data_IF_911326573865
#
_entry.id   IF_911326573865
#
_cell.length_a   1.000
_cell.length_b   1.000
_cell.length_c   1.000
_cell.angle_alpha   90.00
_cell.angle_beta   90.00
_cell.angle_gamma   90.00
#
_symmetry.space_group_name_H-M   'P 1'
#
loop_
_entity.id
_entity.type
_entity.pdbx_description
1 polymer ?
#
# COMPACT_ATOMS: atom_id res chain seq x y z
N UNK A 1 9.34 -1.19 -25.21
CA UNK A 1 8.46 -0.51 -25.08
C UNK A 1 9.11 0.89 -25.70
N UNK A 2 8.13 1.98 -26.16
CA UNK A 2 8.85 3.14 -26.92
C UNK A 2 8.45 3.83 -25.96
N UNK A 3 10.40 4.48 -25.83
CA UNK A 3 10.93 5.74 -24.67
C UNK A 3 11.13 6.64 -25.53
N UNK A 4 10.93 8.23 -24.76
CA UNK A 4 10.25 8.33 -23.23
C UNK A 4 8.55 7.87 -23.56
N UNK A 5 7.87 7.24 -22.01
CA UNK A 5 6.77 7.35 -22.08
C UNK A 5 5.91 9.01 -21.41
N UNK A 6 4.85 9.25 -21.89
CA UNK A 6 4.22 10.52 -21.85
C UNK A 6 2.86 10.15 -20.84
N UNK A 7 3.57 10.79 -19.32
CA UNK A 7 2.29 10.46 -18.39
C UNK A 7 1.13 11.49 -18.93
N UNK A 8 1.16 11.95 -19.98
CA UNK A 8 -0.23 12.67 -20.53
C UNK A 8 -0.97 11.35 -21.51
N UNK A 9 -0.20 10.32 -21.64
CA UNK A 9 -0.73 9.55 -22.27
C UNK A 9 -2.00 8.60 -21.82
N UNK A 10 -3.03 9.27 -21.89
CA UNK A 10 -4.69 8.14 -20.94
C UNK A 10 -4.48 7.54 -21.30
N UNK A 11 -4.41 6.56 -22.54
CA UNK A 11 -4.79 5.41 -22.71
C UNK A 11 -3.31 4.31 -21.62
N UNK A 12 -2.23 4.72 -22.17
CA UNK A 12 -1.35 3.71 -21.59
C UNK A 12 -1.04 4.16 -20.09
N UNK A 13 -1.50 4.69 -19.37
CA UNK A 13 -1.67 5.61 -17.83
C UNK A 13 -3.10 5.50 -16.97
N UNK A 14 -3.97 4.98 -18.29
CA UNK A 14 -5.52 4.48 -17.33
C UNK A 14 -5.70 3.86 -16.55
N UNK A 15 -4.81 2.65 -16.24
CA UNK A 15 -4.73 1.61 -15.20
C UNK A 15 -4.00 2.08 -14.11
N UNK A 16 -2.69 2.80 -13.95
CA UNK A 16 -2.33 3.35 -12.79
C UNK A 16 -3.10 4.68 -12.43
N UNK A 17 -3.61 5.20 -13.26
CA UNK A 17 -4.86 6.12 -12.88
C UNK A 17 -6.07 5.36 -12.06
N UNK A 18 -6.71 4.43 -12.45
CA UNK A 18 -7.85 3.68 -12.13
C UNK A 18 -6.94 3.74 -10.95
N UNK A 19 -5.71 3.04 -10.44
CA UNK A 19 -5.66 2.87 -9.13
C UNK A 19 -5.57 4.11 -8.33
N UNK A 20 -4.69 5.02 -8.57
CA UNK A 20 -4.82 6.28 -8.15
C UNK A 20 -6.20 7.09 -7.94
N UNK A 21 -6.99 6.82 -8.40
CA UNK A 21 -8.38 7.33 -8.56
C UNK A 21 -9.22 6.23 -7.33
N UNK A 22 -8.70 5.04 -7.22
CA UNK A 22 -9.56 4.51 -6.25
C UNK A 22 -11.22 4.30 -6.79
N UNK A 23 -11.85 3.76 -5.59
CA UNK A 23 -13.44 3.53 -5.55
C UNK A 23 -14.37 5.04 -5.28
N UNK A 24 -14.98 5.18 -6.14
CA UNK A 24 -16.18 6.20 -6.32
C UNK A 24 -15.34 7.93 -6.46
N UNK A 25 -16.04 8.67 -5.82
CA UNK A 25 -15.60 10.35 -6.13
C UNK A 25 -14.84 10.53 -5.26
N UNK A 26 -14.18 11.49 -5.52
CA UNK A 26 -12.89 12.02 -4.38
C UNK A 26 -13.73 13.00 -3.11
N UNK A 27 -13.46 12.93 -2.11
CA UNK A 27 -13.61 14.09 -1.24
C UNK A 27 -12.84 15.31 -1.02
N UNK A 28 -13.47 16.40 -0.95
CA UNK A 28 -13.09 17.79 -0.81
C UNK A 28 -12.57 17.87 0.16
N UNK A 29 -11.21 18.62 0.63
CA UNK A 29 -11.02 19.32 1.07
C UNK A 29 -11.51 20.79 1.64
N UNK A 30 -11.59 21.70 2.22
CA UNK A 30 -12.28 22.57 2.74
C UNK A 30 -11.17 24.06 1.60
N UNK A 31 -10.38 23.81 1.47
CA UNK A 31 -9.30 24.35 0.17
C UNK A 31 -9.47 24.14 -0.97
N UNK A 32 -10.22 22.59 -1.32
CA UNK A 32 -10.74 22.20 -2.74
C UNK A 32 -9.55 21.15 -3.45
N UNK A 33 -9.29 20.54 -2.62
CA UNK A 33 -7.94 19.34 -2.63
C UNK A 33 -8.46 18.34 -2.59
N UNK A 34 -8.66 17.83 -3.75
CA UNK A 34 -9.43 16.52 -3.69
C UNK A 34 -8.48 15.29 -3.26
N UNK A 35 -9.21 14.55 -2.20
CA UNK A 35 -8.72 13.30 -1.77
C UNK A 35 -9.15 11.81 -2.23
N UNK A 36 -8.78 11.64 -2.81
CA UNK A 36 -9.28 10.20 -3.20
C UNK A 36 -9.03 8.70 -2.61
N UNK A 37 -10.02 7.65 -2.68
CA UNK A 37 -10.35 7.10 -1.56
C UNK A 37 -9.81 5.82 -2.55
N UNK A 38 -8.81 5.77 -2.53
CA UNK A 38 -7.33 5.21 -3.44
C UNK A 38 -6.34 4.06 -1.87
N UNK A 39 -5.88 2.65 -2.32
CA UNK A 39 -5.30 1.56 -1.40
C UNK A 39 -3.54 2.55 -1.04
N UNK A 40 -3.35 3.31 -1.79
CA UNK A 40 -1.97 3.81 -2.00
C UNK A 40 -1.89 5.43 -0.77
N UNK A 41 -1.18 5.11 0.05
CA UNK A 41 -1.07 6.17 1.09
C UNK A 41 -0.27 7.27 0.40
N UNK A 42 -0.77 7.67 -0.97
CA UNK A 42 0.10 9.14 -1.31
C UNK A 42 -1.00 9.98 -1.15
N UNK A 43 0.14 11.67 -0.94
CA UNK A 43 -0.54 12.43 -0.44
C UNK A 43 -0.66 13.38 -1.89
N UNK A 44 -0.11 13.49 -3.30
CA UNK A 44 -0.27 13.72 -4.94
C UNK A 44 -0.45 12.87 -5.13
N UNK A 45 -1.73 12.29 -5.84
CA UNK A 45 -1.83 11.63 -6.98
C UNK A 45 -1.32 11.56 -8.23
N UNK A 46 -1.86 12.70 -8.21
CA UNK A 46 -1.57 13.65 -9.85
C UNK A 46 0.52 13.42 -9.71
N UNK A 47 0.98 13.96 -9.22
CA UNK A 47 2.31 13.86 -9.21
C UNK A 47 3.09 12.69 -8.78
N UNK A 48 2.09 11.58 -8.49
CA UNK A 48 2.55 9.65 -8.33
C UNK A 48 2.90 9.45 -9.33
N UNK A 49 1.72 10.08 -10.62
CA UNK A 49 2.29 9.63 -11.92
C UNK A 49 3.26 10.03 -12.81
N UNK A 50 3.77 11.57 -12.35
CA UNK A 50 5.11 12.13 -13.28
C UNK A 50 6.04 11.56 -12.55
N UNK A 51 6.24 11.62 -11.23
CA UNK A 51 7.73 10.64 -10.78
C UNK A 51 7.51 9.52 -11.32
N UNK A 52 6.47 8.56 -11.45
CA UNK A 52 6.75 7.19 -11.78
C UNK A 52 7.28 7.68 -13.44
N UNK A 53 6.27 8.32 -14.06
CA UNK A 53 6.89 8.58 -15.82
C UNK A 53 8.50 8.70 -15.99
N UNK A 54 8.69 9.74 -14.89
CA UNK A 54 10.28 10.15 -15.19
C UNK A 54 11.53 9.05 -14.50
N UNK A 55 10.95 8.41 -13.85
CA UNK A 55 11.98 7.10 -12.68
C UNK A 55 11.61 5.80 -13.98
N UNK A 56 10.74 5.89 -14.98
CA UNK A 56 10.83 4.58 -15.86
C UNK A 56 11.33 5.17 -16.83
N UNK A 57 11.54 6.71 -17.85
CA UNK A 57 11.95 6.85 -18.18
C UNK A 57 13.33 7.13 -17.45
N UNK A 58 14.29 7.70 -16.70
CA UNK A 58 15.52 7.37 -16.76
C UNK A 58 16.24 5.99 -16.23
N UNK A 59 15.32 5.02 -15.94
CA UNK A 59 15.77 3.54 -15.68
C UNK A 59 15.82 3.79 -14.54
N UNK A 60 15.61 4.44 -13.19
CA UNK A 60 15.95 4.23 -12.05
C UNK A 60 14.62 3.31 -11.16
N UNK A 61 14.23 2.50 -11.89
CA UNK A 61 13.03 1.59 -11.84
C UNK A 61 14.12 0.41 -11.54
N UNK A 62 14.58 -0.42 -10.13
CA UNK A 62 15.15 -1.55 -10.58
C UNK A 62 14.54 -2.86 -10.30
N UNK A 63 13.73 -3.28 -11.17
CA UNK A 63 12.98 -4.17 -11.77
C UNK A 63 13.81 -4.95 -12.39
N UNK A 64 14.02 -6.13 -12.19
CA UNK A 64 14.86 -7.23 -12.97
C UNK A 64 14.22 -7.58 -14.44
N UNK A 65 13.21 -7.43 -14.16
CA UNK A 65 11.73 -8.18 -15.21
C UNK A 65 11.79 -7.21 -16.73
N UNK A 66 12.09 -6.86 -17.76
CA UNK A 66 11.99 -6.28 -18.70
C UNK A 66 10.65 -6.34 -19.75
N UNK A 67 10.38 -5.02 -20.11
CA UNK A 67 9.63 -5.25 -21.43
C UNK A 67 10.07 -6.38 -22.33
N UNK A 68 10.61 -6.06 -22.75
CA UNK A 68 11.12 -7.06 -24.10
C UNK A 68 10.84 -8.52 -23.68
N UNK A 69 10.90 -8.78 -22.57
CA UNK A 69 10.56 -10.33 -22.02
C UNK A 69 9.32 -10.59 -21.13
N UNK A 70 8.79 -9.47 -21.19
CA UNK A 70 7.06 -9.83 -21.12
C UNK A 70 6.58 -9.39 -22.57
N UNK A 71 6.92 -8.59 -23.27
CA UNK A 71 5.96 -8.81 -24.77
C UNK A 71 6.21 -10.38 -25.11
N UNK A 72 7.43 -10.98 -25.10
CA UNK A 72 7.91 -12.17 -25.98
C UNK A 72 7.36 -13.35 -25.52
N UNK A 73 6.48 -13.23 -23.43
CA UNK A 73 5.97 -14.40 -22.93
C UNK A 73 4.36 -14.57 -23.83
N UNK A 74 4.32 -15.92 -24.47
CA UNK A 74 3.24 -16.03 -25.49
C UNK A 74 2.11 -16.84 -24.15
N UNK A 75 2.16 -17.36 -23.34
CA UNK A 75 1.73 -17.89 -22.11
C UNK A 75 1.09 -16.41 -21.50
N UNK A 76 1.62 -15.50 -20.75
CA UNK A 76 1.27 -14.29 -20.34
C UNK A 76 0.21 -13.30 -21.32
N UNK A 77 1.06 -13.64 -22.25
CA UNK A 77 0.48 -12.37 -23.65
C UNK A 77 -0.91 -12.95 -24.30
N UNK A 78 -1.54 -14.15 -24.33
CA UNK A 78 -2.75 -14.53 -24.12
C UNK A 78 -3.62 -14.47 -22.99
N UNK A 79 -2.95 -14.76 -21.66
CA UNK A 79 -4.12 -13.95 -20.38
C UNK A 79 -4.04 -12.59 -20.53
N UNK A 80 -3.38 -12.04 -20.92
CA UNK A 80 -3.55 -10.24 -21.23
C UNK A 80 -4.76 -10.20 -22.01
N UNK A 81 -4.63 -10.37 -23.27
CA UNK A 81 -5.15 -10.41 -24.21
C UNK A 81 -6.48 -10.98 -24.38
N UNK A 82 -6.92 -12.55 -23.44
CA UNK A 82 -8.04 -13.09 -23.03
C UNK A 82 -8.90 -12.59 -21.57
N UNK A 83 -7.91 -11.69 -20.76
CA UNK A 83 -8.90 -10.92 -20.14
C UNK A 83 -9.09 -9.50 -21.05
N UNK A 84 -9.01 -9.09 -22.10
CA UNK A 84 -9.34 -7.92 -22.96
C UNK A 84 -8.73 -6.53 -22.08
N UNK A 85 -7.47 -6.72 -21.56
CA UNK A 85 -6.31 -5.86 -21.33
C UNK A 85 -5.48 -5.32 -22.54
N UNK A 86 -5.32 -3.79 -22.08
CA UNK A 86 -3.96 -3.48 -22.78
C UNK A 86 -2.89 -3.71 -22.57
N UNK A 87 -1.92 -4.59 -23.24
CA UNK A 87 -0.56 -5.03 -22.70
C UNK A 87 0.19 -3.42 -22.40
N UNK A 88 0.55 -2.43 -23.56
CA UNK A 88 1.53 -2.10 -22.94
C UNK A 88 1.01 -1.23 -21.59
N UNK A 89 -0.51 -0.83 -21.08
CA UNK A 89 -1.01 -0.38 -20.27
C UNK A 89 -1.02 -1.17 -18.60
N UNK A 90 -0.45 -2.38 -19.24
CA UNK A 90 -0.62 -3.62 -17.81
C UNK A 90 0.77 -3.87 -17.76
N UNK A 91 1.69 -3.62 -18.65
CA UNK A 91 3.34 -3.67 -17.94
C UNK A 91 3.51 -2.70 -16.75
N UNK A 92 3.07 -1.55 -17.67
CA UNK A 92 3.30 0.00 -17.29
C UNK A 92 2.66 -0.18 -15.51
N UNK A 93 1.10 -0.54 -15.22
CA UNK A 93 0.80 -0.99 -14.12
C UNK A 93 1.54 -2.37 -13.45
N UNK A 94 1.78 -3.52 -13.93
CA UNK A 94 3.12 -4.05 -12.96
C UNK A 94 4.17 -2.97 -12.88
N UNK A 95 5.10 -2.94 -13.49
CA UNK A 95 5.92 -2.16 -13.07
C UNK A 95 5.11 -0.74 -11.56
N UNK A 96 4.45 0.05 -12.15
CA UNK A 96 4.54 0.94 -11.14
C UNK A 96 3.64 0.34 -9.75
N UNK A 97 2.93 -0.51 -9.58
CA UNK A 97 2.90 -1.24 -8.15
C UNK A 97 4.42 -2.20 -7.67
N UNK A 98 4.82 -2.89 -8.72
CA UNK A 98 6.56 -3.11 -8.06
C UNK A 98 7.18 -1.97 -7.53
N UNK A 99 7.68 -1.06 -7.93
CA UNK A 99 8.34 0.28 -7.57
C UNK A 99 8.00 0.78 -6.36
N UNK A 100 6.00 1.09 -6.52
CA UNK A 100 5.52 1.56 -5.26
C UNK A 100 5.90 0.70 -4.55
N UNK A 101 5.39 -0.66 -4.16
CA UNK A 101 5.32 -1.51 -3.15
C UNK A 101 6.90 -1.80 -2.46
N UNK A 102 8.09 -1.41 -3.48
CA UNK A 102 9.23 -1.34 -2.98
C UNK A 102 9.70 -0.48 -1.75
N UNK A 103 9.50 0.68 -2.90
CA UNK A 103 9.47 2.33 -2.06
C UNK A 103 8.66 1.99 -0.67
N UNK A 104 7.37 1.22 -0.82
CA UNK A 104 6.82 1.35 0.61
C UNK A 104 7.31 0.23 1.85
N UNK A 105 7.74 -0.99 1.27
CA UNK A 105 7.82 -2.18 2.23
C UNK A 105 9.81 -2.20 2.29
N UNK A 106 10.19 -1.64 0.99
CA UNK A 106 11.73 -2.13 1.49
C UNK A 106 12.72 -0.70 1.94
N UNK A 107 12.31 0.40 1.25
CA UNK A 107 12.77 1.83 1.54
C UNK A 107 12.15 2.82 2.47
N UNK A 108 10.76 2.18 2.68
CA UNK A 108 10.16 2.69 3.26
C UNK A 108 10.20 3.73 4.77
N UNK A 109 9.51 4.40 5.17
CA UNK A 109 9.74 5.21 6.92
C UNK A 109 8.50 5.48 6.97
N UNK A 110 8.24 5.37 8.56
CA UNK A 110 7.28 5.67 9.42
C UNK A 110 7.43 7.38 9.97
N UNK A 111 6.05 7.97 10.01
CA UNK A 111 6.40 9.20 10.47
C UNK A 111 6.17 8.55 12.20
N UNK A 112 6.84 9.20 13.26
CA UNK A 112 7.14 9.03 14.67
C UNK A 112 5.74 9.82 14.73
N UNK A 113 4.58 9.64 15.87
CA UNK A 113 3.79 10.25 16.64
C UNK A 113 4.35 11.59 17.10
N UNK A 114 3.68 12.46 17.20
CA UNK A 114 3.90 13.90 18.39
C UNK A 114 3.50 13.42 19.41
N UNK A 115 3.88 14.31 20.68
CA UNK A 115 3.76 13.54 22.07
C UNK A 115 2.06 13.90 21.88
N UNK A 116 1.35 15.16 21.58
CA UNK A 116 -0.11 15.95 21.00
C UNK A 116 -0.70 14.10 20.79
N UNK A 117 0.06 13.82 19.31
CA UNK A 117 -0.74 12.96 18.36
C UNK A 117 -0.84 11.59 19.61
N UNK A 118 0.31 11.22 19.88
CA UNK A 118 0.00 9.79 21.07
C UNK A 118 -0.44 9.76 22.33
N UNK A 119 -0.67 11.38 22.63
CA UNK A 119 -2.22 11.32 24.10
C UNK A 119 -3.60 11.55 23.27
N UNK A 120 -3.61 11.73 22.34
CA UNK A 120 -4.97 12.20 21.57
C UNK A 120 -5.26 10.38 20.95
N UNK A 121 -4.18 9.75 20.38
CA UNK A 121 -4.92 8.18 20.25
C UNK A 121 -5.01 7.63 21.46
N UNK A 122 -3.81 7.78 22.52
CA UNK A 122 -4.47 7.22 23.43
C UNK A 122 -5.66 7.47 24.48
N UNK A 123 -5.95 9.05 24.38
CA UNK A 123 -7.54 9.01 25.04
C UNK A 123 -8.72 8.73 24.51
N UNK A 124 -7.91 8.31 22.62
CA UNK A 124 -9.46 7.77 21.81
C UNK A 124 -9.67 6.20 22.23
N UNK A 125 -9.03 5.89 22.58
CA UNK A 125 -9.19 4.30 23.52
C UNK A 125 -10.47 4.21 24.54
N UNK A 126 -10.76 5.74 25.44
CA UNK A 126 -11.78 5.56 25.87
C UNK A 126 -13.16 4.71 25.75
N UNK A 127 -13.36 3.64 25.81
CA UNK A 127 -14.73 2.90 26.01
C UNK A 127 -15.83 3.95 25.80
N UNK A 128 -16.70 3.01 25.50
CA UNK A 128 -18.34 3.73 25.44
C UNK A 128 -18.91 3.32 26.53
N UNK A 129 -18.46 1.75 27.01
CA UNK A 129 -19.17 0.89 27.75
C UNK A 129 -18.04 1.02 29.08
N UNK A 130 -18.41 1.06 30.20
CA UNK A 130 -17.52 0.79 31.48
C UNK A 130 -16.87 -0.56 31.50
N UNK A 131 -17.67 -1.42 30.91
CA UNK A 131 -17.34 -2.89 31.16
C UNK A 131 -16.63 -3.19 30.43
N UNK A 132 -16.31 -2.82 29.75
CA UNK A 132 -15.14 -3.22 28.08
C UNK A 132 -13.81 -3.91 28.76
N UNK A 133 -13.39 -5.11 28.23
CA UNK A 133 -12.58 -5.54 28.80
C UNK A 133 -11.02 -4.91 28.55
N UNK A 134 -10.38 -4.06 29.48
CA UNK A 134 -8.37 -3.73 28.71
C UNK A 134 -7.76 -4.39 29.75
N UNK A 135 -6.71 -4.10 28.68
CA UNK A 135 -5.16 -4.26 29.61
C UNK A 135 -4.31 -3.22 29.34
N UNK A 136 -3.96 -1.98 30.24
CA UNK A 136 -2.58 -1.10 29.95
C UNK A 136 -1.63 -2.09 30.31
N UNK A 137 -0.27 -1.59 29.55
CA UNK A 137 0.92 -2.19 29.74
C UNK A 137 2.11 -1.27 29.66
N UNK A 138 3.12 -0.99 30.84
CA UNK A 138 3.58 -0.02 30.74
C UNK A 138 5.31 -0.33 31.17
N UNK A 139 6.50 -0.33 30.21
CA UNK A 139 7.30 -0.59 30.59
C UNK A 139 8.45 0.21 30.14
N UNK A 140 9.26 0.07 31.43
CA UNK A 140 10.11 1.32 31.37
C UNK A 140 11.77 0.64 31.74
N UNK A 141 12.62 1.11 31.93
CA UNK A 141 13.98 0.58 32.54
C UNK A 141 14.22 0.17 33.99
N UNK A 142 13.29 0.64 34.95
CA UNK A 142 12.78 0.24 36.29
C UNK A 142 12.21 -1.07 36.05
N UNK A 143 11.24 -1.40 35.20
CA UNK A 143 10.39 -2.79 35.12
C UNK A 143 8.91 -2.84 34.21
N UNK A 144 8.37 -3.73 34.32
CA UNK A 144 7.11 -3.63 33.34
C UNK A 144 5.68 -3.60 34.55
N UNK A 145 4.85 -3.03 34.43
CA UNK A 145 3.87 -3.23 34.69
C UNK A 145 2.41 -3.64 33.72
N UNK A 146 1.87 -4.25 34.66
CA UNK A 146 0.43 -4.91 33.46
C UNK A 146 -1.12 -4.38 34.13
N UNK A 147 -1.92 -3.74 34.17
CA UNK A 147 -3.06 -3.47 34.61
C UNK A 147 -3.74 -4.08 33.90
N UNK A 148 -5.13 -4.67 34.53
CA UNK A 148 -6.14 -5.68 33.77
C UNK A 148 -7.58 -5.11 34.76
N UNK A 149 -7.20 -4.09 35.19
CA UNK A 149 -8.57 -3.62 35.57
C UNK A 149 -9.05 -2.63 35.00
N UNK A 150 -10.41 -2.97 34.20
CA UNK A 150 -10.78 -1.68 33.07
C UNK A 150 -11.59 -0.01 34.08
N UNK A 151 -11.68 -0.29 35.16
CA UNK A 151 -12.07 0.50 35.80
C UNK A 151 -10.96 1.58 36.24
N UNK A 152 -10.02 1.13 36.57
CA UNK A 152 -8.91 1.67 36.69
C UNK A 152 -7.95 2.43 35.84
N UNK A 153 -8.11 1.86 34.51
CA UNK A 153 -7.94 2.48 33.12
C UNK A 153 -9.01 3.80 32.66
N UNK A 154 -10.06 3.05 32.97
CA UNK A 154 -11.42 4.33 32.38
C UNK A 154 -10.40 5.56 33.05
N UNK A 155 -10.59 5.33 34.53
CA UNK A 155 -10.22 6.44 35.38
C UNK A 155 -8.87 7.41 34.64
N UNK A 156 -7.54 5.97 34.17
CA UNK A 156 -5.95 7.44 33.74
C UNK A 156 -6.62 7.71 32.63
N UNK A 157 -7.82 7.16 31.42
CA UNK A 157 -7.84 7.74 30.63
C UNK A 157 -9.07 9.33 30.47
N UNK A 158 -9.62 9.15 31.37
CA UNK A 158 -10.56 10.32 31.82
C UNK A 158 -9.73 11.56 32.59
N UNK A 159 -8.74 10.86 33.20
CA UNK A 159 -7.79 11.87 34.10
C UNK A 159 -6.77 12.63 32.74
N UNK A 160 -6.23 11.95 31.92
CA UNK A 160 -5.60 12.39 30.86
C UNK A 160 -6.26 12.93 29.93
N UNK A 161 -7.67 12.53 29.79
CA UNK A 161 -8.13 13.32 28.27
C UNK A 161 -8.34 14.92 29.27
N UNK A 162 -8.90 15.04 30.78
CA UNK A 162 -9.19 15.81 31.24
C UNK A 162 -7.90 16.99 31.42
N UNK A 163 -6.94 16.45 31.79
CA UNK A 163 -5.31 17.66 31.63
C UNK A 163 -5.22 17.78 30.27
N UNK A 164 -5.52 16.97 29.04
CA UNK A 164 -5.02 17.57 27.60
C UNK A 164 -5.69 18.27 27.28
N UNK A 165 -7.01 18.37 27.46
CA UNK A 165 -8.29 19.85 27.42
C UNK A 165 -8.23 21.01 28.32
N UNK A 166 -7.59 20.46 29.46
CA UNK A 166 -7.32 21.83 30.44
C UNK A 166 -6.12 22.69 29.82
N UNK A 167 -5.10 21.87 29.03
CA UNK A 167 -3.61 22.37 28.76
C UNK A 167 -2.86 22.05 27.31
N UNK A 168 -4.01 21.94 26.61
CA UNK A 168 -3.47 21.69 25.11
C UNK A 168 -2.85 22.69 24.67
N UNK A 169 -2.69 24.12 25.00
CA UNK A 169 -1.22 24.80 24.80
C UNK A 169 -0.29 24.34 25.04
N UNK A 170 0.17 23.64 25.93
CA UNK A 170 1.45 23.37 26.79
C UNK A 170 1.89 21.88 26.28
N UNK A 171 1.23 21.66 25.66
CA UNK A 171 1.52 20.21 24.64
C UNK A 171 1.77 20.38 23.58
N UNK A 172 2.81 20.81 23.52
CA UNK A 172 3.55 21.67 21.82
C UNK A 172 3.72 20.05 21.04
N UNK A 173 3.53 20.67 19.74
CA UNK A 173 3.68 19.80 18.50
C UNK A 173 4.95 20.10 18.49
N UNK A 174 5.91 19.10 17.27
CA UNK A 174 7.35 18.08 17.22
C UNK A 174 8.30 20.37 17.54
N UNK A 175 9.12 20.00 18.61
CA UNK A 175 9.91 21.11 18.00
C UNK A 175 10.73 20.73 17.15
N UNK A 176 11.97 21.85 17.02
CA UNK A 176 12.59 21.65 15.45
C UNK A 176 13.83 20.62 16.05
N UNK A 177 14.23 20.41 17.05
CA UNK A 177 15.48 19.57 17.54
C UNK A 177 14.42 18.02 17.26
N UNK A 178 13.32 17.95 17.81
CA UNK A 178 12.48 16.83 17.85
C UNK A 178 11.63 16.39 16.23
N UNK A 179 11.74 17.61 15.04
CA UNK A 179 11.57 17.62 13.65
C UNK A 179 12.47 16.46 12.97
N UNK A 180 13.81 16.55 13.52
CA UNK A 180 15.16 16.03 12.47
C UNK A 180 14.64 14.11 13.06
N UNK A 181 14.14 13.58 14.05
CA UNK A 181 13.81 12.31 14.46
C UNK A 181 12.19 11.82 13.73
N UNK A 182 11.73 12.74 13.09
CA UNK A 182 10.14 12.67 12.82
C UNK A 182 10.32 11.08 11.83
N UNK A 183 11.01 11.44 10.66
CA UNK A 183 10.91 10.34 9.36
C UNK A 183 11.92 8.72 10.44
N UNK A 184 11.34 7.86 10.38
CA UNK A 184 12.15 6.53 10.94
C UNK A 184 12.18 5.61 9.81
N UNK A 185 13.51 5.35 8.90
CA UNK A 185 13.42 4.46 7.95
C UNK A 185 12.87 2.99 8.41
N UNK A 186 12.26 2.46 7.89
CA UNK A 186 11.08 0.98 8.18
C UNK A 186 11.46 0.17 7.09
N UNK A 187 11.77 -1.02 6.84
CA UNK A 187 11.77 -2.11 6.02
C UNK A 187 10.81 -2.85 6.54
N UNK A 188 9.68 -3.36 6.29
CA UNK A 188 9.14 -4.52 5.93
C UNK A 188 9.40 -5.97 5.44
N UNK A 189 9.00 -6.72 5.45
CA UNK A 189 9.88 -8.10 5.43
C UNK A 189 9.43 -8.59 3.87
N UNK A 190 10.26 -9.31 3.07
CA UNK A 190 10.26 -9.33 1.85
C UNK A 190 8.97 -10.37 1.74
N UNK A 191 8.13 -11.30 2.44
CA UNK A 191 6.91 -11.55 2.27
C UNK A 191 5.95 -10.64 2.37
N UNK A 192 5.77 -9.62 3.23
CA UNK A 192 5.30 -8.19 3.33
C UNK A 192 5.37 -7.29 1.64
N UNK A 193 6.41 -7.56 1.06
CA UNK A 193 6.64 -6.64 -0.14
C UNK A 193 5.71 -7.74 -1.30
N UNK A 194 6.07 -9.02 -1.37
CA UNK A 194 5.19 -9.66 -1.71
C UNK A 194 3.29 -9.77 -1.76
N UNK A 195 3.12 -9.77 -0.37
CA UNK A 195 1.70 -9.51 -0.49
C UNK A 195 1.55 -7.86 -0.38
N UNK A 196 2.00 -7.32 -0.74
CA UNK A 196 1.35 -5.74 -0.82
C UNK A 196 1.35 -5.34 -2.48
N UNK A 197 2.49 -5.93 -2.97
CA UNK A 197 2.53 -5.97 -4.81
C UNK A 197 1.08 -6.91 -5.25
N UNK A 198 1.00 -8.00 -4.63
CA UNK A 198 -0.28 -8.80 -4.85
C UNK A 198 -1.98 -7.89 -4.70
N UNK A 199 -1.55 -6.86 -3.56
CA UNK A 199 -2.93 -6.15 -3.17
C UNK A 199 -3.41 -5.37 -4.10
N UNK A 200 -1.99 -4.80 -4.13
CA UNK A 200 -2.42 -3.58 -5.41
C UNK A 200 -2.69 -4.09 -6.54
N UNK A 201 -2.43 -5.27 -6.94
CA UNK A 201 -2.92 -5.69 -8.30
C UNK A 201 -4.28 -6.24 -8.43
N UNK A 202 -4.52 -6.80 -7.24
CA UNK A 202 -5.85 -7.15 -6.98
C UNK A 202 -7.04 -6.16 -6.87
N UNK A 203 -6.10 -4.87 -5.99
CA UNK A 203 -7.25 -3.17 -5.54
C UNK A 203 -7.30 -3.37 -7.29
N UNK A 204 -6.81 -3.13 -8.32
CA UNK A 204 -6.75 -2.42 -9.35
C UNK A 204 -7.93 -3.85 -10.26
N UNK A 205 -8.01 -5.57 -10.37
CA UNK A 205 -9.00 -6.00 -10.76
C UNK A 205 -10.49 -5.52 -10.02
N UNK A 206 -9.77 -5.47 -8.98
CA UNK A 206 -11.51 -5.18 -7.96
C UNK A 206 -12.71 -3.55 -8.50
N UNK A 207 -11.50 -2.58 -8.83
CA UNK A 207 -12.21 -1.61 -9.04
C UNK A 207 -12.23 -1.21 -10.94
N UNK A 208 -12.03 -2.87 -11.46
CA UNK A 208 -11.91 -2.58 -12.93
C UNK A 208 -12.34 -4.19 -13.30
N UNK A 209 -13.99 -4.38 -12.73
CA UNK A 209 -14.71 -5.57 -12.78
C UNK A 209 -14.78 -5.89 -14.43
N UNK A 210 -14.61 -4.91 -15.23
CA UNK A 210 -14.75 -5.40 -16.71
C UNK A 210 -14.04 -6.81 -17.33
N UNK A 211 -12.89 -6.70 -16.21
CA UNK A 211 -11.99 -7.41 -17.26
C UNK A 211 -12.26 -8.67 -16.82
N UNK A 212 -13.20 -9.49 -16.99
CA UNK A 212 -13.25 -10.58 -16.58
C UNK A 212 -13.14 -11.94 -17.64
N UNK A 213 -12.59 -11.46 -18.66
CA UNK A 213 -12.41 -12.04 -19.68
C UNK A 213 -13.45 -13.12 -20.17
N UNK A 214 -13.37 -13.52 -21.84
CA UNK A 214 -13.74 -13.93 -22.78
C UNK A 214 -13.02 -15.02 -23.51
N UNK A 215 -13.26 -16.27 -23.29
CA UNK A 215 -12.61 -17.21 -24.21
C UNK A 215 -13.37 -17.47 -25.58
N UNK A 216 -12.36 -17.50 -26.53
CA UNK A 216 -12.93 -18.01 -27.52
C UNK A 216 -13.01 -19.44 -27.90
N UNK A 217 -14.18 -20.44 -28.81
CA UNK A 217 -13.96 -21.95 -28.28
C UNK A 217 -12.50 -22.49 -28.79
N UNK A 218 -11.97 -23.13 -27.95
CA UNK A 218 -11.00 -23.90 -28.15
C UNK A 218 -9.29 -23.43 -28.15
N UNK A 219 -9.65 -21.86 -27.28
CA UNK A 219 -8.31 -21.54 -26.61
C UNK A 219 -7.74 -22.11 -24.85
N UNK A 220 -7.00 -22.12 -24.70
CA UNK A 220 -6.12 -22.63 -22.94
C UNK A 220 -5.85 -21.79 -22.23
N UNK A 221 -5.72 -20.39 -22.81
CA UNK A 221 -5.32 -18.98 -21.73
C UNK A 221 -5.92 -19.05 -20.73
N UNK A 222 -5.12 -19.50 -19.29
CA UNK A 222 -5.30 -19.03 -17.89
C UNK A 222 -5.84 -17.74 -17.91
N UNK A 223 -7.62 -17.19 -17.71
CA UNK A 223 -8.27 -15.93 -17.21
C UNK A 223 -8.52 -15.61 -15.76
N UNK A 224 -7.11 -16.64 -15.22
CA UNK A 224 -7.06 -16.11 -13.76
C UNK A 224 -6.72 -15.12 -13.30
N UNK A 225 -6.60 -14.05 -12.68
CA UNK A 225 -6.09 -13.06 -12.47
C UNK A 225 -4.81 -12.92 -11.10
N UNK A 226 -5.30 -14.21 -10.34
CA UNK A 226 -4.72 -14.47 -9.72
C UNK A 226 -3.18 -15.15 -9.87
N UNK A 227 -3.55 -16.03 -10.90
CA UNK A 227 -2.36 -16.73 -11.92
C UNK A 227 -1.43 -16.10 -12.27
N UNK A 228 -2.06 -14.88 -13.19
CA UNK A 228 -1.40 -13.69 -13.58
C UNK A 228 -0.45 -13.19 -12.85
N UNK A 229 -1.20 -12.65 -11.32
CA UNK A 229 -0.23 -12.20 -10.85
C UNK A 229 0.91 -12.57 -10.06
N UNK A 230 0.45 -14.43 -9.49
CA UNK A 230 1.19 -15.34 -9.46
C UNK A 230 2.34 -14.97 -10.72
N UNK A 231 2.72 -15.33 -11.60
CA UNK A 231 3.26 -15.29 -12.50
C UNK A 231 4.62 -13.81 -12.64
N UNK A 232 4.06 -12.81 -12.51
CA UNK A 232 4.60 -11.25 -12.33
C UNK A 232 5.23 -11.68 -11.19
N UNK A 233 4.73 -12.03 -9.61
CA UNK A 233 6.35 -12.56 -8.50
C UNK A 233 7.34 -12.85 -8.84
N UNK A 234 6.97 -14.37 -9.60
CA UNK A 234 7.94 -15.10 -10.12
C UNK A 234 9.01 -14.03 -11.13
N UNK A 235 8.42 -13.32 -12.12
CA UNK A 235 9.13 -12.91 -13.42
C UNK A 235 9.75 -11.67 -13.32
N UNK A 236 9.07 -10.92 -11.83
CA UNK A 236 10.08 -9.46 -11.73
C UNK A 236 10.59 -9.83 -10.16
N UNK A 237 11.30 -10.92 -9.73
CA UNK A 237 12.10 -11.63 -9.08
C UNK A 237 11.43 -11.21 -7.71
N UNK A 238 10.19 -11.33 -6.87
CA UNK A 238 9.89 -10.69 -5.58
C UNK A 238 10.36 -11.72 -5.00
N UNK A 239 10.10 -12.92 -5.52
CA UNK A 239 9.89 -14.56 -4.84
C UNK A 239 10.67 -15.44 -6.03
N UNK A 240 11.92 -16.11 -5.66
CA UNK A 240 12.26 -16.93 -6.39
C UNK A 240 11.67 -18.52 -6.46
N UNK A 241 10.72 -19.16 -5.78
CA UNK A 241 10.14 -19.88 -5.56
C UNK A 241 9.32 -20.35 -6.74
N UNK A 242 9.59 -21.72 -7.91
CA UNK A 242 8.90 -22.05 -8.84
C UNK A 242 7.38 -21.79 -8.77
N UNK A 243 6.94 -22.48 -7.92
CA UNK A 243 5.31 -22.37 -7.70
C UNK A 243 4.52 -21.25 -8.35
N UNK A 244 5.11 -20.20 -8.03
CA UNK A 244 4.86 -19.26 -8.35
C UNK A 244 4.53 -19.00 -10.32
N UNK A 245 5.50 -19.60 -10.91
CA UNK A 245 5.24 -19.43 -11.84
C UNK A 245 4.04 -20.64 -13.07
N UNK A 246 3.82 -21.69 -11.96
CA UNK A 246 2.94 -23.13 -12.54
C UNK A 246 1.02 -22.34 -11.68
N UNK A 247 1.20 -21.99 -10.99
CA UNK A 247 -0.15 -21.64 -10.10
C UNK A 247 -0.21 -20.49 -9.14
N UNK A 248 -1.20 -20.28 -8.39
CA UNK A 248 -1.56 -19.44 -7.60
C UNK A 248 -1.70 -19.13 -6.14
N UNK A 249 -1.42 -21.16 -5.68
CA UNK A 249 -1.61 -21.62 -4.54
C UNK A 249 -0.61 -20.82 -3.29
N UNK A 250 0.21 -20.86 -3.82
CA UNK A 250 1.44 -19.88 -2.90
C UNK A 250 1.21 -18.28 -2.85
N UNK A 251 0.21 -17.53 -3.93
CA UNK A 251 -0.32 -15.98 -3.53
C UNK A 251 -1.43 -16.22 -2.76
N UNK A 252 -2.22 -17.28 -2.97
CA UNK A 252 -2.96 -17.28 -2.03
C UNK A 252 -2.99 -17.65 -0.17
N UNK A 253 -1.93 -18.52 -0.06
CA UNK A 253 -1.06 -18.51 1.14
C UNK A 253 -0.84 -16.97 1.83
N UNK A 254 0.16 -16.56 1.25
CA UNK A 254 0.06 -14.78 1.57
C UNK A 254 -1.02 -13.81 1.47
N UNK A 255 -1.85 -14.04 1.01
CA UNK A 255 -3.03 -13.45 0.80
C UNK A 255 -3.80 -13.62 1.99
N UNK A 256 -3.61 -14.88 2.50
CA UNK A 256 -4.31 -15.24 3.93
C UNK A 256 -3.66 -14.66 4.96
N UNK A 257 -2.59 -15.10 5.27
CA UNK A 257 -1.26 -14.73 6.26
C UNK A 257 -1.62 -13.15 6.74
N UNK A 258 -1.71 -12.26 5.57
CA UNK A 258 -1.56 -10.99 5.72
C UNK A 258 -3.52 -10.23 5.27
N UNK A 259 -3.99 -10.93 5.32
CA UNK A 259 -5.15 -10.26 5.36
C UNK A 259 -5.67 -9.01 5.76
N UNK A 260 -5.28 -9.14 7.43
CA UNK A 260 -5.68 -8.19 8.47
C UNK A 260 -4.68 -6.77 8.63
N UNK A 261 -2.86 -7.13 7.54
CA UNK A 261 -1.97 -6.27 7.79
C UNK A 261 -2.44 -5.51 7.13
N UNK A 262 -2.04 -4.23 8.29
CA UNK A 262 -2.15 -2.71 7.46
C UNK A 262 -0.47 -2.32 7.09
N UNK A 263 -0.59 -1.44 6.31
CA UNK A 263 0.88 -0.69 6.07
C UNK A 263 0.60 0.70 6.66
N UNK A 264 1.82 0.34 7.55
CA UNK A 264 2.42 1.79 8.74
C UNK A 264 2.86 2.76 7.77
N UNK A 265 3.98 2.14 7.23
CA UNK A 265 5.02 2.93 6.05
C UNK A 265 4.66 3.71 5.12
N UNK A 266 5.02 4.52 4.90
CA UNK A 266 4.77 5.87 3.36
C UNK A 266 6.01 5.35 2.84
N UNK A 267 5.92 5.91 1.49
CA UNK A 267 7.17 5.92 0.14
C UNK A 267 8.24 6.61 0.52
N UNK A 268 9.20 6.40 0.46
CA UNK A 268 10.32 7.39 0.04
C UNK A 268 10.40 8.05 -1.21
N UNK A 269 9.83 7.88 -1.96
CA UNK A 269 8.99 7.84 -3.65
C UNK A 269 8.13 8.97 -3.71
N UNK A 270 7.35 8.35 -3.52
CA UNK A 270 5.81 8.92 -3.80
C UNK A 270 4.99 9.44 -2.55
N UNK A 271 5.44 9.61 -1.47
CA UNK A 271 4.74 10.42 -0.30
C UNK A 271 5.01 11.78 -0.10
#
# INVERSE_FOLDING_TARGET
MEQPIDENNEKLFQYISSLLRGKGEPFYLPDGTPIYPNILNVNMPFETMHIFAERYNNGEILCPYKYENYINDKELQATINGLQMDVDAFWLLAIFCFDFARSVCINGFTIKDSARRTIEKFINLTPEDEDSAMKLTIKTDKGKMEIEDSHAITYILKWVKQAYEQNEDAIHGWTAEEAKDIFNPRQESYSVFIWYFATLMIEFFTLNPQFKGRQKKGEVASLNKKWLISKLIYYMQLSSHEDFKTDEHLLRGFLKQYKNKKIKTHSDIYY
#
